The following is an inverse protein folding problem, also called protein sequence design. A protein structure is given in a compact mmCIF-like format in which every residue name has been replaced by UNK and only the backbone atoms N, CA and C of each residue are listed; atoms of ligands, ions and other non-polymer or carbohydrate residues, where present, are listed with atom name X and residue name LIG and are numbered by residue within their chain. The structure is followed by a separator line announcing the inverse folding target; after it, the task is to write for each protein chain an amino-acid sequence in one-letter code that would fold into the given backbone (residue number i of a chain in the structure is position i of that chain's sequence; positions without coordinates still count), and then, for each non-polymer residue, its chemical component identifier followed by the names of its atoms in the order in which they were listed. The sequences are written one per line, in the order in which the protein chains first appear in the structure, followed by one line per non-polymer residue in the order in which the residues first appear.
data_IF_997655295250
#
_entry.id   IF_997655295250
#
_cell.length_a   1.000
_cell.length_b   1.000
_cell.length_c   1.000
_cell.angle_alpha   90.00
_cell.angle_beta   90.00
_cell.angle_gamma   90.00
#
_symmetry.space_group_name_H-M   'P 1'
#
loop_
_entity.id
_entity.type
_entity.pdbx_description
1 polymer ?
#
# COMPACT_ATOMS: atom_id res chain seq x y z
N UNK A 1 -36.54 -15.81 -42.74
CA UNK A 1 -36.35 -16.23 -41.35
C UNK A 1 -35.08 -15.45 -40.64
N UNK A 2 -34.96 -14.51 -40.08
CA UNK A 2 -33.97 -14.13 -39.67
C UNK A 2 -33.48 -14.58 -38.31
N UNK A 3 -32.28 -15.44 -38.78
CA UNK A 3 -31.12 -16.05 -37.63
C UNK A 3 -30.69 -14.53 -37.07
N UNK A 4 -31.21 -14.06 -36.07
CA UNK A 4 -30.38 -13.26 -35.04
C UNK A 4 -29.52 -13.78 -34.19
N UNK A 5 -28.13 -14.03 -34.85
CA UNK A 5 -27.31 -14.27 -33.76
C UNK A 5 -27.00 -13.68 -32.46
N UNK A 6 -27.93 -14.26 -31.65
CA UNK A 6 -27.82 -13.61 -29.89
C UNK A 6 -26.46 -13.56 -29.62
N UNK A 7 -25.88 -12.39 -29.79
CA UNK A 7 -24.64 -11.95 -29.33
C UNK A 7 -24.43 -12.09 -28.12
N UNK A 8 -24.08 -13.79 -27.34
CA UNK A 8 -23.80 -13.71 -26.00
C UNK A 8 -22.98 -12.77 -25.46
N UNK A 9 -23.36 -11.83 -24.63
CA UNK A 9 -22.32 -10.89 -23.47
C UNK A 9 -21.24 -11.39 -23.34
N UNK A 10 -19.94 -11.26 -23.07
CA UNK A 10 -18.87 -11.64 -22.39
C UNK A 10 -19.04 -11.92 -20.90
N UNK A 11 -18.99 -13.02 -20.28
CA UNK A 11 -19.14 -13.09 -19.10
C UNK A 11 -17.78 -13.20 -18.37
N UNK A 12 -17.87 -12.80 -16.92
CA UNK A 12 -16.32 -12.96 -16.06
C UNK A 12 -16.93 -13.79 -15.05
N UNK A 13 -16.08 -14.78 -14.89
CA UNK A 13 -16.72 -15.97 -13.68
C UNK A 13 -14.89 -15.89 -12.78
N UNK A 14 -15.41 -16.47 -11.57
CA UNK A 14 -14.57 -16.27 -10.40
C UNK A 14 -13.88 -17.59 -10.84
N UNK A 15 -12.31 -17.33 -10.21
CA UNK A 15 -12.11 -18.60 -10.21
C UNK A 15 -12.02 -20.09 -9.52
N UNK A 16 -12.93 -19.62 -8.16
CA UNK A 16 -13.79 -20.54 -7.76
C UNK A 16 -14.47 -21.54 -8.50
N UNK A 17 -15.44 -20.70 -9.02
CA UNK A 17 -16.71 -21.04 -10.02
C UNK A 17 -15.63 -21.87 -11.29
N UNK A 18 -14.72 -21.31 -11.90
CA UNK A 18 -13.78 -22.16 -12.76
C UNK A 18 -13.37 -23.13 -12.81
N UNK A 19 -12.42 -23.50 -11.68
CA UNK A 19 -12.20 -24.79 -10.94
C UNK A 19 -13.10 -25.87 -10.53
N UNK A 20 -14.18 -25.51 -9.93
CA UNK A 20 -15.99 -26.80 -9.81
C UNK A 20 -16.24 -26.72 -11.55
N UNK A 21 -16.19 -26.15 -12.36
CA UNK A 21 -16.33 -26.13 -13.98
C UNK A 21 -15.40 -27.36 -14.77
N UNK A 22 -14.12 -27.01 -13.89
CA UNK A 22 -12.93 -27.88 -14.69
C UNK A 22 -12.84 -29.13 -13.93
N UNK A 23 -12.90 -29.61 -12.66
CA UNK A 23 -13.51 -30.52 -11.68
C UNK A 23 -14.34 -31.77 -11.97
N UNK A 24 -15.72 -30.48 -12.72
CA UNK A 24 -16.77 -31.72 -13.38
C UNK A 24 -16.83 -32.65 -14.65
N UNK A 25 -15.75 -31.05 -15.13
CA UNK A 25 -15.40 -31.38 -16.63
C UNK A 25 -14.10 -32.96 -16.58
N UNK A 26 -13.15 -32.82 -15.68
CA UNK A 26 -12.41 -33.96 -15.75
C UNK A 26 -13.11 -35.43 -15.19
N UNK A 27 -14.13 -35.06 -14.43
CA UNK A 27 -14.87 -36.18 -13.63
C UNK A 27 -15.87 -37.03 -14.88
N UNK A 28 -16.47 -35.92 -16.13
CA UNK A 28 -17.09 -36.32 -16.88
C UNK A 28 -16.91 -35.91 -18.24
N UNK A 29 -17.16 -34.69 -18.79
CA UNK A 29 -16.39 -34.48 -20.25
C UNK A 29 -16.65 -33.35 -20.55
N UNK A 30 -16.35 -32.18 -20.93
CA UNK A 30 -16.44 -30.57 -21.81
C UNK A 30 -17.98 -30.66 -21.76
N UNK A 31 -18.49 -31.50 -22.89
CA UNK A 31 -19.81 -31.28 -23.22
C UNK A 31 -20.58 -31.01 -22.06
N UNK A 32 -20.56 -31.86 -21.11
CA UNK A 32 -21.46 -32.42 -19.58
C UNK A 32 -21.71 -30.62 -19.46
N UNK A 33 -20.29 -30.42 -18.91
CA UNK A 33 -20.16 -29.40 -18.25
C UNK A 33 -20.46 -28.14 -18.62
N UNK A 34 -20.33 -28.44 -19.85
CA UNK A 34 -20.89 -27.08 -20.98
C UNK A 34 -22.58 -27.02 -20.61
N UNK A 35 -23.46 -27.99 -20.67
CA UNK A 35 -24.48 -28.04 -20.38
C UNK A 35 -25.30 -28.03 -19.05
N UNK A 36 -24.29 -28.43 -18.12
CA UNK A 36 -24.63 -28.22 -16.64
C UNK A 36 -24.64 -27.06 -16.18
N UNK A 37 -23.49 -26.67 -16.43
CA UNK A 37 -23.43 -24.95 -15.98
C UNK A 37 -23.91 -24.02 -17.08
N UNK A 38 -24.17 -24.44 -18.17
CA UNK A 38 -24.74 -23.39 -19.48
C UNK A 38 -23.62 -22.25 -19.71
N UNK A 39 -21.77 -23.05 -20.03
CA UNK A 39 -20.96 -22.17 -20.14
C UNK A 39 -20.54 -22.72 -21.82
N UNK A 40 -20.13 -21.71 -22.78
CA UNK A 40 -19.66 -22.43 -23.97
C UNK A 40 -18.95 -23.28 -23.44
N UNK A 41 -18.48 -24.43 -24.33
CA UNK A 41 -17.40 -25.55 -24.37
C UNK A 41 -16.14 -25.28 -24.39
N UNK A 42 -15.96 -24.30 -25.57
CA UNK A 42 -14.40 -23.35 -25.97
C UNK A 42 -14.03 -22.98 -24.12
N UNK A 43 -14.93 -22.53 -23.39
CA UNK A 43 -14.31 -21.64 -22.19
C UNK A 43 -14.14 -22.84 -21.49
N UNK A 44 -14.27 -23.85 -20.98
CA UNK A 44 -14.46 -25.28 -20.45
C UNK A 44 -13.32 -25.34 -20.72
N UNK A 45 -13.18 -25.90 -21.95
CA UNK A 45 -11.50 -26.12 -22.32
C UNK A 45 -10.41 -25.37 -22.72
N UNK A 46 -10.38 -23.51 -22.41
CA UNK A 46 -9.48 -22.83 -22.10
C UNK A 46 -9.30 -23.02 -20.48
N UNK A 47 -10.41 -23.09 -19.58
CA UNK A 47 -9.78 -23.14 -18.11
C UNK A 47 -9.39 -24.73 -17.80
N UNK A 48 -9.08 -25.67 -18.52
CA UNK A 48 -8.88 -26.71 -17.93
C UNK A 48 -7.16 -26.65 -18.81
N UNK A 49 -7.11 -26.28 -19.81
CA UNK A 49 -6.17 -25.58 -20.46
C UNK A 49 -4.98 -24.78 -19.34
N UNK A 50 -5.71 -24.37 -18.45
CA UNK A 50 -4.91 -23.25 -17.84
C UNK A 50 -5.28 -23.51 -16.15
N UNK A 51 -5.52 -25.03 -15.67
CA UNK A 51 -5.92 -24.97 -14.06
C UNK A 51 -4.88 -24.99 -13.60
N UNK A 52 -3.53 -24.65 -13.69
CA UNK A 52 -2.80 -24.79 -12.88
C UNK A 52 -2.53 -23.27 -12.15
N UNK A 53 -3.00 -21.96 -13.24
CA UNK A 53 -2.97 -20.83 -12.96
C UNK A 53 -4.04 -20.28 -12.26
N UNK A 54 -5.31 -21.34 -12.21
CA UNK A 54 -7.15 -21.62 -12.20
C UNK A 54 -6.43 -21.32 -10.15
N UNK A 55 -5.26 -22.79 -10.07
CA UNK A 55 -5.40 -23.18 -8.63
C UNK A 55 -5.01 -22.11 -7.43
N UNK A 56 -3.86 -21.32 -8.30
CA UNK A 56 -2.70 -20.67 -7.51
C UNK A 56 -3.07 -18.69 -7.35
N UNK A 57 -4.22 -18.94 -8.27
CA UNK A 57 -4.76 -17.43 -8.09
C UNK A 57 -5.66 -17.37 -7.24
N UNK A 58 -5.94 -16.66 -6.23
CA UNK A 58 -7.30 -16.38 -5.71
C UNK A 58 -8.40 -16.33 -5.79
N UNK A 59 -9.23 -17.57 -5.18
CA UNK A 59 -10.83 -18.27 -5.29
C UNK A 59 -11.69 -17.02 -5.94
N UNK A 60 -11.97 -15.90 -5.02
CA UNK A 60 -12.77 -14.60 -5.22
C UNK A 60 -12.37 -13.83 -6.61
N UNK A 61 -11.32 -14.20 -7.31
CA UNK A 61 -11.06 -13.30 -8.90
C UNK A 61 -11.28 -13.99 -9.71
N UNK A 62 -11.94 -13.10 -10.61
CA UNK A 62 -12.04 -13.19 -11.76
C UNK A 62 -11.25 -13.58 -13.20
N UNK A 63 -9.95 -13.45 -12.89
CA UNK A 63 -8.87 -13.12 -13.64
C UNK A 63 -7.70 -13.05 -12.83
N UNK A 64 -6.89 -13.51 -13.52
CA UNK A 64 -5.12 -14.07 -12.50
C UNK A 64 -5.01 -12.22 -12.31
N UNK A 65 -4.70 -11.96 -11.09
CA UNK A 65 -4.05 -10.40 -10.73
C UNK A 65 -3.04 -10.53 -12.06
N UNK A 66 -3.26 -9.17 -12.37
CA UNK A 66 -1.86 -8.38 -13.13
C UNK A 66 -0.70 -8.37 -12.33
N UNK A 67 -0.27 -9.45 -11.67
CA UNK A 67 1.02 -9.44 -11.12
C UNK A 67 1.97 -10.68 -11.42
N UNK A 68 1.68 -10.68 -12.63
CA UNK A 68 3.45 -11.34 -13.17
C UNK A 68 4.03 -9.95 -13.78
N UNK A 69 5.15 -9.35 -13.31
CA UNK A 69 6.22 -8.42 -13.94
C UNK A 69 6.51 -9.02 -15.06
N UNK A 70 6.43 -8.25 -15.67
CA UNK A 70 7.38 -8.87 -16.99
C UNK A 70 8.95 -8.89 -17.15
N UNK A 71 9.19 -8.98 -15.74
CA UNK A 71 10.82 -8.51 -15.76
C UNK A 71 11.30 -8.92 -13.34
N UNK A 72 10.44 -10.24 -13.44
CA UNK A 72 10.09 -10.10 -11.51
C UNK A 72 11.51 -10.20 -10.58
N UNK A 73 12.36 -10.74 -11.70
CA UNK A 73 14.19 -10.34 -10.86
C UNK A 73 14.49 -9.11 -10.61
N UNK A 74 14.14 -8.66 -11.95
CA UNK A 74 14.53 -7.37 -11.84
C UNK A 74 14.02 -5.94 -10.75
N UNK A 75 12.55 -6.68 -10.82
CA UNK A 75 11.92 -5.70 -9.79
C UNK A 75 12.21 -6.32 -8.19
N UNK A 76 12.29 -7.06 -7.97
CA UNK A 76 12.97 -7.60 -6.70
C UNK A 76 13.95 -6.71 -6.23
N UNK A 77 14.82 -6.74 -7.42
CA UNK A 77 16.62 -6.44 -6.78
C UNK A 77 16.12 -4.64 -6.89
N UNK A 78 14.68 -4.21 -7.55
CA UNK A 78 14.91 -2.35 -7.48
C UNK A 78 13.94 -2.16 -6.48
N UNK A 79 13.57 -2.83 -5.61
CA UNK A 79 12.84 -2.95 -4.37
C UNK A 79 13.60 -2.98 -3.39
N UNK A 80 14.96 -3.86 -3.58
CA UNK A 80 15.53 -3.89 -2.53
C UNK A 80 16.27 -2.76 -2.22
N UNK A 81 16.89 -2.36 -3.21
CA UNK A 81 17.58 -0.62 -3.72
C UNK A 81 16.46 0.60 -2.96
N UNK A 82 15.04 0.44 -3.36
CA UNK A 82 14.44 1.46 -2.41
C UNK A 82 13.91 1.77 -1.31
N UNK A 83 14.44 -0.15 -0.67
CA UNK A 83 14.21 0.50 0.77
C UNK A 83 15.55 0.85 1.57
N UNK A 84 16.71 0.41 0.78
CA UNK A 84 18.01 0.76 1.28
C UNK A 84 18.03 2.46 1.40
N UNK A 85 17.78 2.91 -0.07
CA UNK A 85 17.84 4.16 -0.45
C UNK A 85 16.61 5.31 0.52
N UNK A 86 15.76 4.47 1.13
CA UNK A 86 15.04 5.23 2.26
C UNK A 86 15.68 4.69 4.11
N UNK A 87 16.36 4.00 3.99
CA UNK A 87 16.99 3.25 5.24
C UNK A 87 17.65 4.63 5.20
N UNK A 88 19.11 4.70 4.43
CA UNK A 88 19.87 5.72 4.47
C UNK A 88 19.20 7.27 4.04
N UNK A 89 17.77 7.95 4.43
CA UNK A 89 17.53 8.80 4.29
C UNK A 89 17.22 9.82 2.72
N UNK A 90 17.49 8.91 2.29
CA UNK A 90 17.63 9.45 0.28
C UNK A 90 16.39 9.55 -0.56
N UNK A 91 15.60 10.33 -0.86
CA UNK A 91 15.27 10.96 -1.71
C UNK A 91 14.41 9.47 -3.31
N UNK A 92 14.04 9.09 -2.90
CA UNK A 92 13.41 8.17 -4.06
C UNK A 92 12.49 8.86 -4.80
N UNK A 93 12.46 8.92 -6.07
CA UNK A 93 11.59 9.77 -6.89
C UNK A 93 11.00 8.37 -8.11
N UNK A 94 9.71 9.08 -9.01
CA UNK A 94 9.29 7.92 -10.03
C UNK A 94 10.52 8.53 -10.91
N UNK A 95 11.19 9.08 -11.72
CA UNK A 95 12.37 9.50 -12.56
C UNK A 95 13.16 8.94 -12.43
N UNK A 96 14.22 8.74 -10.92
CA UNK A 96 14.72 7.89 -10.04
C UNK A 96 14.69 6.25 -10.15
N UNK A 97 13.50 5.91 -9.86
CA UNK A 97 13.11 4.72 -10.08
C UNK A 97 13.36 4.33 -11.63
N UNK A 98 12.65 4.83 -12.39
CA UNK A 98 13.20 4.40 -14.16
C UNK A 98 14.53 4.32 -14.33
N UNK A 99 15.25 5.48 -14.02
CA UNK A 99 16.67 5.56 -14.66
C UNK A 99 17.35 4.41 -14.10
N UNK A 100 17.03 4.12 -12.65
CA UNK A 100 17.70 2.87 -11.91
C UNK A 100 17.00 1.48 -12.81
N UNK A 101 16.19 1.54 -13.16
CA UNK A 101 15.40 0.31 -13.71
C UNK A 101 16.16 0.58 -15.29
N UNK A 102 15.84 1.37 -15.67
CA UNK A 102 16.77 1.12 -17.05
C UNK A 102 17.78 0.87 -17.41
N UNK A 103 18.82 1.28 -16.02
CA UNK A 103 20.65 0.78 -15.68
C UNK A 103 20.57 -0.76 -15.63
N UNK A 104 19.89 -1.17 -14.62
CA UNK A 104 19.80 -2.67 -14.34
C UNK A 104 19.38 -3.55 -15.30
N UNK A 105 18.65 -2.99 -16.48
CA UNK A 105 17.91 -3.87 -17.12
C UNK A 105 19.03 -3.98 -18.59
N UNK A 106 20.00 -3.19 -18.43
CA UNK A 106 21.57 -3.56 -18.99
C UNK A 106 22.36 -4.56 -18.65
N UNK A 107 22.34 -4.96 -17.31
CA UNK A 107 23.22 -6.00 -16.95
C UNK A 107 22.81 -7.68 -17.63
N UNK A 108 23.71 -8.07 -17.70
CA UNK A 108 23.43 -9.22 -18.14
C UNK A 108 22.76 -10.34 -17.81
N UNK A 109 22.47 -10.36 -16.54
CA UNK A 109 21.30 -10.91 -15.29
C UNK A 109 19.80 -10.96 -15.58
N UNK A 110 19.85 -9.96 -16.49
CA UNK A 110 18.09 -9.31 -17.09
C UNK A 110 17.98 -9.28 -18.46
N UNK A 111 18.89 -9.76 -19.00
CA UNK A 111 18.70 -9.49 -20.66
C UNK A 111 18.06 -11.07 -21.07
N UNK A 112 17.97 -11.75 -20.60
CA UNK A 112 17.64 -13.35 -20.85
C UNK A 112 15.97 -13.56 -20.85
N UNK A 113 15.46 -12.27 -20.45
CA UNK A 113 13.63 -12.31 -19.90
C UNK A 113 12.81 -11.84 -21.12
N UNK A 114 13.12 -11.36 -21.50
CA UNK A 114 12.42 -11.03 -23.29
C UNK A 114 13.60 -9.76 -23.83
N UNK A 115 13.97 -10.34 -25.30
CA UNK A 115 14.22 -9.00 -25.97
C UNK A 115 14.43 -7.75 -26.37
N UNK A 116 12.74 -7.50 -26.00
CA UNK A 116 12.23 -6.25 -26.37
C UNK A 116 13.08 -5.50 -25.08
N UNK A 117 13.63 -4.31 -25.99
CA UNK A 117 13.95 -2.74 -25.35
C UNK A 117 13.24 -2.41 -24.43
N UNK A 118 14.05 -2.76 -22.99
CA UNK A 118 12.82 -2.17 -21.74
C UNK A 118 12.36 -1.21 -21.60
N UNK A 119 11.71 -0.10 -21.53
CA UNK A 119 11.77 1.24 -21.72
C UNK A 119 11.60 2.13 -20.44
N UNK A 120 11.32 1.30 -19.66
CA UNK A 120 11.27 1.31 -18.23
C UNK A 120 9.64 2.75 -18.30
N UNK A 121 8.95 2.86 -18.90
CA UNK A 121 7.55 3.51 -19.18
C UNK A 121 6.90 3.85 -17.64
N UNK A 122 6.56 4.89 -18.12
CA UNK A 122 5.23 5.61 -16.98
C UNK A 122 4.63 4.87 -16.42
N UNK A 123 3.66 4.28 -17.61
CA UNK A 123 3.12 3.26 -16.92
C UNK A 123 3.44 1.80 -16.40
N UNK A 124 4.70 1.41 -16.90
CA UNK A 124 5.35 0.48 -16.16
C UNK A 124 5.65 0.63 -15.08
N UNK A 125 6.48 1.87 -14.46
CA UNK A 125 6.62 2.36 -13.27
C UNK A 125 5.09 2.50 -12.15
N UNK A 126 4.26 2.87 -12.66
CA UNK A 126 2.89 2.78 -11.67
C UNK A 126 2.55 1.52 -11.37
N UNK A 127 2.76 0.35 -12.22
CA UNK A 127 2.41 -0.93 -12.06
C UNK A 127 3.40 -1.74 -11.03
N UNK A 128 5.06 -0.78 -11.07
CA UNK A 128 5.69 -1.85 -10.54
C UNK A 128 5.38 -1.41 -8.79
N UNK A 129 5.33 0.01 -9.06
CA UNK A 129 4.90 0.65 -7.26
C UNK A 129 4.08 -0.13 -6.73
N UNK A 130 2.15 -0.21 -7.73
CA UNK A 130 1.44 -0.92 -7.05
C UNK A 130 1.67 -2.22 -6.98
N UNK A 131 2.38 -3.30 -7.63
CA UNK A 131 2.92 -4.47 -7.31
C UNK A 131 3.21 -4.59 -6.13
N UNK A 132 4.47 -4.01 -5.71
CA UNK A 132 5.59 -3.80 -4.26
C UNK A 132 4.67 -2.77 -3.70
N UNK A 133 3.52 -2.17 -3.51
CA UNK A 133 3.23 -1.76 -2.24
C UNK A 133 4.00 -0.33 -1.90
N UNK A 134 4.28 0.27 -3.26
CA UNK A 134 4.79 1.64 -3.15
C UNK A 134 3.91 2.77 -3.49
N UNK A 135 3.99 3.78 -2.32
CA UNK A 135 3.11 5.04 -2.85
C UNK A 135 3.69 5.95 -3.14
N UNK A 136 3.20 7.45 -3.55
CA UNK A 136 3.88 8.56 -2.87
C UNK A 136 3.39 9.43 -1.70
N UNK A 137 4.09 9.26 -1.07
CA UNK A 137 3.82 10.38 -0.04
C UNK A 137 4.73 11.73 0.08
N UNK A 138 3.92 13.01 0.47
CA UNK A 138 5.12 14.05 0.62
C UNK A 138 5.88 13.25 2.00
N UNK A 139 7.52 14.04 2.18
CA UNK A 139 8.19 13.93 3.20
C UNK A 139 7.79 14.20 4.57
N UNK A 140 7.21 13.23 5.13
CA UNK A 140 7.13 13.86 6.64
C UNK A 140 8.33 14.24 6.94
N UNK A 141 8.21 15.67 8.14
CA UNK A 141 9.11 16.26 8.52
C UNK A 141 10.23 14.69 9.27
N UNK A 142 11.22 14.46 9.67
CA UNK A 142 11.40 13.06 10.42
C UNK A 142 11.40 13.77 11.71
N UNK A 143 10.94 13.09 12.53
CA UNK A 143 10.62 13.61 13.58
C UNK A 143 12.16 13.35 14.14
N UNK A 144 12.61 14.32 15.01
CA UNK A 144 14.03 14.31 15.73
C UNK A 144 13.83 12.96 16.54
N UNK A 145 14.91 12.48 16.88
CA UNK A 145 15.00 11.09 17.71
C UNK A 145 14.23 11.43 19.30
N UNK A 146 13.55 11.04 19.68
CA UNK A 146 12.99 11.42 21.20
C UNK A 146 14.27 11.04 21.85
N UNK A 147 14.29 12.28 22.37
CA UNK A 147 15.60 11.87 23.53
C UNK A 147 15.36 10.90 24.67
N UNK A 148 16.35 10.47 24.84
CA UNK A 148 16.60 9.63 25.86
C UNK A 148 15.99 9.51 27.64
N UNK A 149 16.03 11.13 27.54
CA UNK A 149 15.47 11.64 29.01
C UNK A 149 14.69 12.18 28.64
N UNK A 150 13.63 12.08 27.72
CA UNK A 150 12.25 12.84 27.43
C UNK A 150 11.00 12.14 28.36
N UNK A 151 11.45 10.80 28.96
CA UNK A 151 9.98 10.77 30.05
C UNK A 151 10.73 11.52 31.51
N UNK A 152 11.73 11.45 31.56
CA UNK A 152 12.06 12.10 33.19
C UNK A 152 12.06 13.82 32.62
N UNK A 153 12.05 14.32 31.74
CA UNK A 153 11.86 15.91 31.39
C UNK A 153 10.01 15.65 31.55
N UNK A 154 8.95 14.77 30.75
CA UNK A 154 7.89 14.79 30.98
C UNK A 154 7.07 14.63 32.58
N UNK A 155 7.79 13.50 33.16
CA UNK A 155 7.65 13.92 34.65
C UNK A 155 7.77 14.55 35.55
N UNK A 156 9.17 15.83 35.43
CA UNK A 156 9.29 16.79 36.46
C UNK A 156 8.41 17.73 35.49
N UNK A 157 8.02 17.91 34.52
CA UNK A 157 7.14 19.07 34.23
C UNK A 157 5.76 18.69 34.58
N UNK A 158 5.16 17.61 34.45
CA UNK A 158 4.41 17.41 35.11
C UNK A 158 3.91 17.81 36.48
N UNK A 159 5.07 16.74 37.79
CA UNK A 159 5.27 17.33 39.49
C UNK A 159 5.34 18.54 38.72
N UNK A 160 5.87 20.09 38.61
CA UNK A 160 6.20 21.15 38.53
C UNK A 160 4.89 21.66 38.34
N UNK A 161 3.85 21.34 37.41
CA UNK A 161 2.65 21.73 36.74
C UNK A 161 1.50 21.68 37.76
N UNK A 162 1.68 20.73 38.69
CA UNK A 162 0.72 19.81 39.96
C UNK A 162 1.17 20.85 41.04
N UNK A 163 2.21 20.30 41.09
CA UNK A 163 2.66 21.98 42.65
C UNK A 163 2.27 23.28 42.56
N UNK A 164 2.69 24.08 41.82
CA UNK A 164 1.90 25.11 40.92
C UNK A 164 0.74 25.32 41.18
N UNK A 165 -0.77 24.15 40.37
CA UNK A 165 -2.11 24.28 40.46
C UNK A 165 -2.20 24.51 41.75
N UNK A 166 -1.32 23.00 42.74
CA UNK A 166 -2.29 23.51 44.34
C UNK A 166 -1.84 24.37 45.09
N UNK A 167 -0.39 25.33 45.18
CA UNK A 167 -0.05 26.02 45.28
C UNK A 167 -1.32 27.30 45.51
N UNK A 168 -0.95 27.77 44.27
CA UNK A 168 -1.81 28.95 43.68
C UNK A 168 -3.47 28.98 43.48
N UNK A 169 -3.79 27.45 43.61
CA UNK A 169 -5.43 27.58 42.96
C UNK A 169 -6.13 27.75 41.55
N UNK A 170 -5.25 27.95 40.86
CA UNK A 170 -5.67 28.31 39.50
C UNK A 170 -6.90 27.24 39.32
N UNK A 171 -7.56 28.12 38.81
CA UNK A 171 -8.74 27.76 37.90
C UNK A 171 -8.68 27.81 36.60
N UNK A 172 -9.31 25.85 36.08
CA UNK A 172 -8.90 25.75 34.83
C UNK A 172 -9.32 26.85 33.84
N UNK A 173 -10.40 27.77 33.60
CA UNK A 173 -10.70 28.61 33.08
C UNK A 173 -9.50 29.49 32.90
N UNK A 174 -8.22 29.84 33.51
CA UNK A 174 -7.04 30.11 34.09
C UNK A 174 -5.51 29.88 33.33
N UNK A 175 -5.91 28.44 32.43
CA UNK A 175 -5.08 27.99 32.55
C UNK A 175 -4.83 27.97 30.64
N UNK A 176 -4.41 29.08 30.04
CA UNK A 176 -4.50 29.27 28.66
C UNK A 176 -2.99 28.09 27.48
N UNK A 177 -3.18 27.51 27.00
CA UNK A 177 -2.26 27.03 25.80
C UNK A 177 -1.62 28.16 24.97
N UNK A 178 -0.65 28.41 24.76
CA UNK A 178 0.34 29.37 24.12
C UNK A 178 1.01 28.17 23.01
N UNK A 179 1.10 28.62 21.40
CA UNK A 179 1.79 27.92 20.56
C UNK A 179 2.51 28.87 19.61
N UNK A 180 3.53 28.53 19.53
CA UNK A 180 3.96 29.55 18.10
C UNK A 180 3.47 28.74 16.31
N UNK A 181 2.88 29.00 15.89
CA UNK A 181 2.76 28.81 14.89
C UNK A 181 3.44 29.52 13.40
N UNK A 182 4.96 28.34 13.24
CA UNK A 182 5.17 29.32 12.15
C UNK A 182 4.55 29.53 10.96
N UNK A 183 4.25 30.70 10.33
CA UNK A 183 3.97 31.17 8.98
C UNK A 183 4.96 31.20 8.25
N UNK A 184 4.87 29.85 7.33
CA UNK A 184 6.44 29.66 5.88
C UNK A 184 5.20 30.30 4.55
N UNK A 185 6.28 31.36 4.10
CA UNK A 185 5.84 32.00 3.19
C UNK A 185 6.30 31.57 1.66
N UNK A 186 6.82 30.19 1.79
CA UNK A 186 7.09 29.84 0.39
C UNK A 186 6.53 27.92 0.56
N UNK A 187 6.20 27.92 -0.16
CA UNK A 187 5.49 26.21 -0.78
C UNK A 187 6.20 25.64 -1.99
N UNK A 188 7.63 25.36 -1.99
CA UNK A 188 8.03 23.88 -2.93
C UNK A 188 7.89 22.68 -2.57
N UNK A 189 7.03 22.53 -3.93
CA UNK A 189 5.94 21.12 -4.27
C UNK A 189 6.72 20.25 -3.97
N UNK A 190 6.53 18.83 -2.88
CA UNK A 190 7.39 18.01 -2.15
C UNK A 190 6.72 16.28 -2.43
N UNK A 191 6.41 15.71 -3.47
CA UNK A 191 5.79 14.67 -4.04
C UNK A 191 6.99 13.65 -4.00
N UNK A 192 7.39 12.45 -3.43
CA UNK A 192 8.27 11.57 -3.16
C UNK A 192 7.98 10.08 -3.19
N UNK A 193 8.49 9.10 -3.44
CA UNK A 193 7.46 7.76 -3.14
C UNK A 193 7.86 6.79 -2.18
N UNK A 194 7.00 6.57 -1.34
CA UNK A 194 6.79 5.83 -0.09
C UNK A 194 6.08 4.21 -0.11
N UNK A 195 6.16 4.02 0.86
CA UNK A 195 5.33 2.18 0.73
C UNK A 195 4.07 2.72 1.13
N UNK A 196 3.01 1.62 1.17
CA UNK A 196 1.60 1.86 1.60
C UNK A 196 2.06 0.90 2.66
N UNK A 197 2.51 1.02 3.57
CA UNK A 197 2.04 0.64 4.79
C UNK A 197 0.66 0.54 5.40
N UNK A 198 -0.02 0.07 5.41
CA UNK A 198 -1.91 0.14 6.00
C UNK A 198 -1.20 -0.20 7.30
N UNK A 199 -0.71 0.60 7.98
CA UNK A 199 -1.05 0.90 9.39
C UNK A 199 -1.55 2.63 9.77
N UNK A 200 -3.10 2.14 9.95
CA UNK A 200 -3.27 3.20 10.72
C UNK A 200 -2.49 4.08 11.66
N UNK A 201 -1.36 5.56 11.06
CA UNK A 201 -1.03 6.07 11.91
C UNK A 201 -1.39 7.70 11.01
N UNK A 202 -2.30 7.87 11.27
CA UNK A 202 -2.90 9.23 11.78
C UNK A 202 -2.23 9.45 12.55
N UNK A 203 -0.78 9.51 12.66
CA UNK A 203 -0.54 10.20 14.00
C UNK A 203 0.44 11.05 14.29
N UNK A 204 0.28 12.24 13.47
CA UNK A 204 1.47 13.33 13.92
C UNK A 204 0.53 14.49 13.94
N UNK A 205 -0.73 14.74 13.92
CA UNK A 205 -1.42 15.67 15.02
C UNK A 205 -2.38 15.35 16.27
N UNK A 206 -2.28 13.53 16.02
CA UNK A 206 -2.80 13.02 17.27
C UNK A 206 -1.91 12.62 18.41
N UNK A 207 -1.07 12.41 17.84
CA UNK A 207 -0.09 12.83 19.82
C UNK A 207 0.20 13.68 20.09
N UNK A 208 -0.06 14.94 20.09
CA UNK A 208 0.13 15.83 20.53
C UNK A 208 -1.58 16.56 20.98
N UNK A 209 -2.42 16.13 20.43
CA UNK A 209 -4.13 16.02 20.78
C UNK A 209 -4.50 14.47 22.13
N UNK A 210 -3.60 13.85 21.67
CA UNK A 210 -3.41 12.26 23.10
C UNK A 210 -2.72 13.09 24.15
N UNK A 211 -1.82 13.54 23.55
CA UNK A 211 -0.87 14.39 24.98
C UNK A 211 -2.10 15.60 25.97
N UNK A 212 -2.53 16.20 25.01
CA UNK A 212 -3.70 16.94 25.54
C UNK A 212 -4.75 16.85 25.51
N UNK A 213 -5.27 16.01 25.49
CA UNK A 213 -6.52 15.06 26.19
C UNK A 213 -6.27 14.23 27.30
N UNK A 214 -5.02 13.33 27.43
CA UNK A 214 -4.61 13.03 28.33
C UNK A 214 -3.98 14.06 29.76
N UNK A 215 -3.82 15.34 29.26
CA UNK A 215 -3.65 16.09 30.44
C UNK A 215 -4.84 16.54 30.90
N UNK A 216 -6.05 16.84 29.95
CA UNK A 216 -7.29 16.99 29.98
C UNK A 216 -8.22 16.13 31.21
N UNK A 217 -7.65 15.06 30.98
CA UNK A 217 -8.61 13.86 31.54
C UNK A 217 -8.19 13.27 32.75
N UNK A 218 -6.56 13.51 33.45
CA UNK A 218 -6.42 13.86 34.09
C UNK A 218 -7.15 14.91 35.35
N UNK A 219 -7.37 16.11 34.80
CA UNK A 219 -8.05 17.20 35.43
C UNK A 219 -9.47 16.66 35.83
N UNK A 220 -10.36 16.18 34.68
CA UNK A 220 -11.78 15.55 35.26
C UNK A 220 -11.80 14.26 36.43
N UNK A 221 -10.34 13.30 36.89
CA UNK A 221 -11.06 12.49 37.41
C UNK A 221 -10.55 12.66 38.73
N UNK A 222 -10.14 14.31 39.18
CA UNK A 222 -9.88 14.54 40.44
C UNK A 222 -11.17 14.99 41.26
N UNK A 223 -12.17 14.43 40.59
CA UNK A 223 -13.71 14.82 41.65
C UNK A 223 -14.44 13.71 41.84
N UNK A 224 -13.68 13.31 43.10
CA UNK A 224 -14.16 12.62 44.44
C UNK A 224 -13.32 12.92 45.31
#
# INVERSE_FOLDING_TARGET
MNNGEIKRKRSAYHAAFKLKVVEYAEANNNCAAAREFCINEKQVREWRKNKTTLQDMPRSKKKCPTRCASFPELEKDLTNWVVECRQNGNIVTRTGIRLRALQMSKDDKYKSVKPSMFVASAGWCTRFMNRHGLCLCQRTKMAQKLPRDLEEKIESFQRFIIKYRKEYAFELSQIGNMDETPMTFDLPSNRTVTVIIITTTRFSLDYIKIILAKLLSVSCDASF
#
